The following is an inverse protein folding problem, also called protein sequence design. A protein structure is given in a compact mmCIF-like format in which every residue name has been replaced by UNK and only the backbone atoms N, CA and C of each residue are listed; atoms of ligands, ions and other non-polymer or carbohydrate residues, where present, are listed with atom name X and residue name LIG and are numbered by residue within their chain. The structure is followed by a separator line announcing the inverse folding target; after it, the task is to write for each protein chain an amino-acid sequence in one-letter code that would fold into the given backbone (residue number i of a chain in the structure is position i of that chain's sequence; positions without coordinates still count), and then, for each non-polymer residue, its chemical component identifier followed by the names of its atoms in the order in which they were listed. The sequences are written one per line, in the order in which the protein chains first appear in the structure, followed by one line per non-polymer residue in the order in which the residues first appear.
data_IF_729247083848
#
_entry.id   IF_729247083848
#
_cell.length_a   1.000
_cell.length_b   1.000
_cell.length_c   1.000
_cell.angle_alpha   90.00
_cell.angle_beta   90.00
_cell.angle_gamma   90.00
#
_symmetry.space_group_name_H-M   'P 1'
#
loop_
_entity.id
_entity.type
_entity.pdbx_description
1 polymer ?
#
# COMPACT_ATOMS: atom_id res chain seq x y z
N UNK A 1 0.23 -25.11 2.74
CA UNK A 1 0.67 -23.92 2.92
C UNK A 1 1.44 -23.84 1.54
N UNK A 2 1.65 -23.18 0.80
CA UNK A 2 2.32 -22.89 -0.49
C UNK A 2 4.09 -22.10 0.06
N UNK A 3 4.83 -22.89 0.50
CA UNK A 3 6.52 -21.95 1.07
C UNK A 3 6.73 -21.49 -0.15
N UNK A 4 6.50 -21.82 -1.13
CA UNK A 4 7.09 -20.98 -2.86
C UNK A 4 6.68 -19.62 -2.56
N UNK A 5 5.78 -19.56 -2.25
CA UNK A 5 4.55 -18.54 -2.43
C UNK A 5 5.37 -16.93 -1.37
N UNK A 6 5.92 -17.63 -0.31
CA UNK A 6 6.41 -16.35 0.68
C UNK A 6 8.14 -16.61 0.20
N UNK A 7 8.68 -17.37 -0.02
CA UNK A 7 10.20 -17.43 -0.02
C UNK A 7 9.84 -16.43 -1.74
N UNK A 8 9.29 -16.69 -2.68
CA UNK A 8 8.80 -15.92 -3.91
C UNK A 8 8.93 -14.27 -3.63
N UNK A 9 8.19 -13.75 -2.46
CA UNK A 9 7.96 -12.58 -1.78
C UNK A 9 9.15 -11.95 -1.23
N UNK A 10 9.44 -13.02 -0.45
CA UNK A 10 10.84 -12.37 0.13
C UNK A 10 12.01 -12.05 -1.14
N UNK A 11 12.17 -12.91 -1.99
CA UNK A 11 12.95 -12.85 -2.88
C UNK A 11 12.69 -11.28 -3.87
N UNK A 12 11.13 -11.02 -4.02
CA UNK A 12 11.20 -9.92 -4.87
C UNK A 12 11.04 -8.50 -4.56
N UNK A 13 11.40 -8.73 -2.74
CA UNK A 13 11.80 -7.78 -1.79
C UNK A 13 13.08 -7.50 -2.30
N UNK A 14 13.96 -8.68 -1.85
CA UNK A 14 15.54 -8.33 -2.16
C UNK A 14 15.54 -7.65 -3.22
N UNK A 15 15.25 -8.11 -4.28
CA UNK A 15 15.77 -7.38 -5.34
C UNK A 15 14.72 -6.09 -5.51
N UNK A 16 14.03 -5.69 -4.83
CA UNK A 16 13.75 -4.25 -5.41
C UNK A 16 14.71 -3.09 -4.31
N UNK A 17 14.84 -3.78 -3.34
CA UNK A 17 16.28 -3.36 -2.33
C UNK A 17 17.45 -3.62 -3.03
N UNK A 18 17.99 -4.07 -3.85
CA UNK A 18 18.87 -4.76 -4.74
C UNK A 18 18.95 -3.26 -6.24
N UNK A 19 18.00 -2.95 -6.92
CA UNK A 19 17.88 -2.25 -8.00
C UNK A 19 18.07 -0.60 -7.65
N UNK A 20 17.57 -0.62 -6.39
CA UNK A 20 18.58 1.28 -6.21
C UNK A 20 18.23 1.57 -4.52
N UNK A 21 18.39 3.10 -4.60
CA UNK A 21 18.33 3.57 -3.64
C UNK A 21 16.55 3.54 -3.13
N UNK A 22 16.26 3.04 -1.46
CA UNK A 22 15.07 2.57 -0.91
C UNK A 22 14.52 4.11 -0.04
N UNK A 23 13.52 4.99 -0.56
CA UNK A 23 13.18 6.66 0.43
C UNK A 23 13.09 5.92 1.44
N UNK A 24 13.40 7.13 3.08
CA UNK A 24 13.16 6.27 3.74
C UNK A 24 11.64 6.30 4.39
N UNK A 25 11.17 5.64 5.71
CA UNK A 25 10.03 5.35 5.75
C UNK A 25 9.30 6.95 6.13
N UNK A 26 7.95 6.66 6.28
CA UNK A 26 7.24 8.43 6.30
C UNK A 26 8.02 9.38 5.73
N UNK A 27 8.10 9.14 4.29
CA UNK A 27 8.93 10.98 3.72
C UNK A 27 7.59 11.02 2.23
N UNK A 28 7.56 11.76 1.97
CA UNK A 28 6.73 12.19 1.02
C UNK A 28 7.74 13.56 -0.04
N UNK A 29 7.47 13.83 -1.53
CA UNK A 29 7.97 14.78 -1.53
C UNK A 29 6.49 15.96 -1.88
N UNK A 30 7.02 17.41 -1.60
CA UNK A 30 6.37 18.30 -1.45
C UNK A 30 6.44 19.87 -2.55
N UNK A 31 5.60 20.01 -3.07
CA UNK A 31 5.80 21.35 -4.24
C UNK A 31 6.25 22.87 -3.12
N UNK A 32 6.88 23.75 -3.29
CA UNK A 32 7.07 24.83 -2.92
C UNK A 32 7.05 26.10 -4.12
N UNK A 33 5.66 26.69 -4.62
CA UNK A 33 5.98 27.53 -5.60
C UNK A 33 6.21 29.12 -4.52
N UNK A 34 7.39 29.48 -5.39
CA UNK A 34 7.74 31.34 -4.93
C UNK A 34 7.32 32.19 -5.85
N UNK A 35 6.40 32.56 -5.24
CA UNK A 35 6.11 34.34 -6.70
C UNK A 35 7.12 35.34 -6.60
N UNK A 36 7.13 36.02 -7.52
CA UNK A 36 8.37 37.21 -7.87
C UNK A 36 7.60 38.17 -7.91
N UNK A 37 8.08 39.15 -7.70
CA UNK A 37 7.01 40.62 -8.30
C UNK A 37 6.94 40.93 -9.51
N UNK A 38 7.90 40.52 -10.70
CA UNK A 38 7.28 40.33 -11.61
C UNK A 38 6.32 39.27 -12.31
N UNK A 39 5.28 39.06 -11.45
CA UNK A 39 4.73 38.03 -12.18
C UNK A 39 5.06 36.20 -11.97
N UNK A 40 6.29 36.32 -12.45
CA UNK A 40 6.53 34.52 -12.51
C UNK A 40 6.67 34.16 -11.43
N UNK A 41 6.40 32.19 -11.30
CA UNK A 41 6.45 31.42 -10.64
C UNK A 41 7.53 30.44 -10.59
N UNK A 42 7.86 30.44 -9.80
CA UNK A 42 9.13 28.97 -9.63
C UNK A 42 8.54 28.13 -8.35
N UNK A 43 8.56 27.01 -9.25
CA UNK A 43 8.03 26.10 -8.31
C UNK A 43 9.05 24.95 -7.96
N UNK A 44 9.78 24.78 -7.07
CA UNK A 44 10.68 24.21 -6.39
C UNK A 44 10.22 22.63 -5.51
N UNK A 45 11.05 21.13 -5.56
CA UNK A 45 10.43 20.24 -5.06
C UNK A 45 11.60 20.25 -4.15
N UNK A 46 10.84 19.35 -2.70
CA UNK A 46 11.06 19.30 -1.23
C UNK A 46 11.31 17.47 -1.03
N UNK A 47 12.08 17.09 -0.30
CA UNK A 47 11.78 16.06 0.33
C UNK A 47 11.78 15.77 1.90
N UNK A 48 10.45 15.92 2.35
CA UNK A 48 9.77 15.85 3.75
C UNK A 48 9.70 14.65 4.44
N UNK A 49 9.95 14.86 5.87
CA UNK A 49 9.45 13.53 6.19
C UNK A 49 8.07 14.05 7.35
N UNK A 50 7.38 13.29 8.08
CA UNK A 50 6.12 13.35 8.96
C UNK A 50 6.79 13.26 10.30
N UNK A 51 8.00 12.35 10.84
CA UNK A 51 8.48 12.55 11.69
C UNK A 51 9.84 13.66 12.16
N UNK A 52 9.19 14.98 12.21
CA UNK A 52 9.77 16.24 12.85
C UNK A 52 10.72 16.00 13.74
N UNK A 53 12.18 16.02 13.77
CA UNK A 53 12.73 16.04 14.62
C UNK A 53 12.39 17.40 15.75
N UNK A 54 12.41 17.03 17.25
CA UNK A 54 12.25 17.68 17.82
C UNK A 54 13.70 18.47 18.25
N UNK A 55 13.39 19.84 18.64
CA UNK A 55 14.69 20.23 19.16
C UNK A 55 14.83 19.98 20.54
N UNK A 56 16.26 19.76 21.81
CA UNK A 56 16.18 19.95 23.22
C UNK A 56 15.03 21.05 23.50
N UNK A 57 15.01 21.71 22.96
CA UNK A 57 13.84 22.87 23.64
C UNK A 57 12.19 22.24 23.24
N UNK A 58 11.90 21.14 22.84
CA UNK A 58 10.89 20.56 22.22
C UNK A 58 10.07 21.53 21.18
N UNK A 59 10.57 22.19 20.29
CA UNK A 59 10.21 22.52 19.20
C UNK A 59 9.85 21.85 18.06
N UNK A 60 9.39 21.45 17.43
CA UNK A 60 9.65 20.48 16.11
C UNK A 60 10.12 21.14 14.99
N UNK A 61 11.26 21.11 15.23
CA UNK A 61 12.13 20.93 13.82
C UNK A 61 11.99 20.72 12.20
N UNK A 62 11.97 21.47 11.69
CA UNK A 62 10.96 21.90 10.30
C UNK A 62 11.30 20.05 9.50
N UNK A 63 10.31 19.69 9.06
CA UNK A 63 9.60 18.18 8.19
C UNK A 63 10.41 18.23 7.03
N UNK A 64 11.42 19.12 6.83
CA UNK A 64 12.37 19.42 5.31
C UNK A 64 13.55 18.33 5.37
N UNK A 65 13.50 17.20 4.54
CA UNK A 65 14.75 16.61 4.89
C UNK A 65 16.33 16.89 4.11
N UNK A 66 15.21 16.99 2.45
CA UNK A 66 16.22 17.37 1.34
C UNK A 66 15.47 18.62 0.07
N UNK A 67 16.25 19.26 -0.31
CA UNK A 67 16.07 20.31 -1.45
C UNK A 67 16.24 19.37 -2.65
N UNK A 68 15.34 18.95 -3.44
CA UNK A 68 15.07 18.31 -4.66
C UNK A 68 15.41 19.39 -6.02
N UNK A 69 15.24 20.84 -6.02
CA UNK A 69 15.84 21.10 -6.97
C UNK A 69 14.03 21.31 -7.60
N UNK A 70 14.04 21.42 -8.79
CA UNK A 70 13.24 21.64 -10.52
C UNK A 70 12.56 20.24 -10.61
N UNK A 71 11.24 19.87 -10.86
CA UNK A 71 11.26 18.65 -11.93
C UNK A 71 12.04 18.21 -13.00
N UNK A 72 12.95 18.77 -13.96
CA UNK A 72 14.11 17.97 -14.61
C UNK A 72 15.29 17.66 -13.80
N UNK A 73 15.38 18.44 -11.95
CA UNK A 73 16.45 17.93 -11.28
C UNK A 73 16.71 16.13 -11.45
N UNK A 74 17.30 15.69 -11.58
CA UNK A 74 18.11 14.32 -11.47
C UNK A 74 17.55 13.82 -10.23
N UNK A 75 17.90 14.61 -8.87
CA UNK A 75 17.61 14.44 -7.59
C UNK A 75 16.13 14.06 -7.38
N UNK A 76 15.20 14.88 -8.13
CA UNK A 76 13.74 14.77 -7.74
C UNK A 76 13.28 13.00 -8.69
N UNK A 77 13.95 13.13 -9.92
CA UNK A 77 13.23 11.76 -10.19
C UNK A 77 13.98 10.61 -9.72
N UNK A 78 15.15 10.71 -9.28
CA UNK A 78 15.92 9.55 -8.49
C UNK A 78 14.88 9.40 -7.08
N UNK A 79 14.55 10.36 -6.22
CA UNK A 79 14.24 10.31 -5.29
C UNK A 79 12.38 9.94 -5.47
N UNK A 80 11.60 10.33 -6.33
CA UNK A 80 10.40 9.52 -6.70
C UNK A 80 10.37 8.20 -7.27
N UNK A 81 11.41 8.01 -7.98
CA UNK A 81 11.50 6.69 -8.03
C UNK A 81 11.68 5.59 -6.87
N UNK A 82 12.59 6.27 -6.07
CA UNK A 82 12.74 5.22 -4.81
C UNK A 82 11.81 5.26 -3.62
N UNK A 83 11.03 6.69 -3.29
CA UNK A 83 9.45 6.07 -3.08
C UNK A 83 8.32 5.47 -3.42
N UNK A 84 8.90 5.37 -5.04
CA UNK A 84 7.80 4.10 -5.92
C UNK A 84 8.24 2.66 -5.69
N UNK A 85 9.91 2.25 -5.25
CA UNK A 85 10.36 1.21 -4.52
C UNK A 85 10.03 1.22 -3.08
N UNK A 86 10.05 1.65 -2.34
CA UNK A 86 9.38 1.77 -1.19
C UNK A 86 8.00 1.55 -0.69
N UNK A 87 7.25 2.22 -1.91
CA UNK A 87 5.77 1.56 -1.68
C UNK A 87 5.71 0.28 -2.12
N UNK A 88 6.25 -0.23 -3.26
CA UNK A 88 6.30 -1.57 -3.48
C UNK A 88 6.82 -2.54 -2.60
N UNK A 89 7.68 -2.23 -2.31
CA UNK A 89 8.04 -2.79 -0.70
C UNK A 89 6.94 -3.77 0.24
N UNK A 90 6.46 -1.85 0.94
CA UNK A 90 5.44 -2.12 1.77
C UNK A 90 4.42 -2.78 1.53
N UNK A 91 3.74 -2.58 0.08
CA UNK A 91 3.08 -3.42 -0.33
C UNK A 91 2.78 -5.08 -0.39
N UNK A 92 4.40 -5.37 -0.73
CA UNK A 92 4.71 -6.71 -0.78
C UNK A 92 5.09 -7.29 0.69
N UNK A 93 5.49 -6.55 1.45
CA UNK A 93 5.10 -6.88 3.08
C UNK A 93 4.10 -7.22 3.72
N UNK A 94 3.32 -5.93 3.63
CA UNK A 94 1.86 -6.44 3.84
C UNK A 94 1.38 -8.03 3.52
N UNK A 95 1.51 -7.82 2.02
CA UNK A 95 0.68 -9.16 2.01
C UNK A 95 1.87 -10.68 2.49
N UNK A 96 2.93 -10.27 3.12
CA UNK A 96 3.44 -11.56 3.53
C UNK A 96 3.48 -11.39 4.92
N UNK A 97 3.08 -10.59 5.44
CA UNK A 97 2.40 -10.51 6.60
C UNK A 97 0.73 -11.44 6.92
N UNK A 98 0.19 -11.12 5.86
CA UNK A 98 -1.00 -11.17 5.91
C UNK A 98 -1.05 -12.95 5.94
N UNK A 99 -0.03 -13.66 4.76
CA UNK A 99 -0.25 -14.92 4.64
C UNK A 99 0.02 -15.38 6.09
N UNK A 100 1.37 -14.53 6.07
CA UNK A 100 1.58 -15.60 7.89
C UNK A 100 0.77 -15.37 8.85
N UNK A 101 0.06 -14.73 8.94
CA UNK A 101 -1.31 -14.21 9.59
C UNK A 101 -2.94 -15.58 9.85
N UNK A 102 -2.57 -15.90 7.77
CA UNK A 102 -3.65 -16.89 8.28
C UNK A 102 -2.83 -18.51 8.70
N UNK A 103 -1.92 -18.70 8.36
CA UNK A 103 -0.95 -19.86 9.42
C UNK A 103 -1.51 -19.52 10.57
N UNK A 104 -0.62 -18.59 11.38
CA UNK A 104 -0.85 -18.54 12.79
C UNK A 104 -2.40 -18.97 13.15
N UNK A 105 -3.50 -19.07 12.31
CA UNK A 105 -4.96 -18.93 12.92
C UNK A 105 -5.63 -20.17 12.26
N UNK A 106 -4.68 -20.82 11.47
CA UNK A 106 -5.07 -22.33 10.98
C UNK A 106 -4.46 -23.67 12.20
N UNK A 107 -3.59 -22.91 12.83
CA UNK A 107 -2.37 -23.66 13.55
C UNK A 107 -3.25 -23.47 15.01
N UNK A 108 -3.92 -22.46 15.25
CA UNK A 108 -4.76 -22.14 16.77
C UNK A 108 -6.14 -22.92 16.75
N UNK A 109 -6.85 -22.94 15.78
CA UNK A 109 -7.94 -23.79 15.25
C UNK A 109 -7.88 -25.47 15.55
N UNK A 110 -6.36 -26.43 15.64
CA UNK A 110 -6.87 -27.31 15.09
C UNK A 110 -6.19 -28.50 16.49
N UNK A 111 -6.18 -27.84 17.68
CA UNK A 111 -5.65 -28.42 18.79
C UNK A 111 -7.28 -29.00 19.59
N UNK A 112 -7.77 -30.11 18.86
CA UNK A 112 -8.80 -30.63 19.76
C UNK A 112 -8.23 -31.30 21.23
N UNK A 113 -8.72 -30.50 22.16
CA UNK A 113 -8.18 -30.79 23.94
C UNK A 113 -9.25 -32.06 23.87
N UNK A 114 -8.59 -32.90 24.48
CA UNK A 114 -8.95 -34.69 24.71
C UNK A 114 -9.14 -34.62 25.93
N UNK A 115 -9.96 -33.36 26.63
CA UNK A 115 -10.07 -33.31 28.20
C UNK A 115 -11.57 -32.30 28.30
N UNK A 116 -12.90 -33.25 28.56
CA UNK A 116 -13.39 -32.09 29.18
C UNK A 116 -13.36 -32.11 30.46
N UNK A 117 -12.96 -30.53 30.87
CA UNK A 117 -13.53 -30.25 32.29
C UNK A 117 -15.20 -30.43 32.84
N UNK A 118 -15.30 -31.17 33.86
CA UNK A 118 -16.47 -31.79 34.11
C UNK A 118 -17.38 -30.61 34.62
N UNK A 119 -18.56 -30.07 34.53
CA UNK A 119 -19.30 -29.73 34.96
C UNK A 119 -19.52 -28.63 36.17
N UNK A 120 -19.61 -27.27 35.65
CA UNK A 120 -20.50 -26.56 36.82
C UNK A 120 -21.37 -25.18 36.49
N UNK A 121 -22.61 -25.89 36.10
CA UNK A 121 -23.67 -24.96 36.18
C UNK A 121 -23.70 -23.31 35.97
N UNK A 122 -24.59 -22.56 35.33
CA UNK A 122 -25.52 -21.68 35.59
C UNK A 122 -25.01 -20.15 34.66
N UNK A 123 -26.13 -20.16 33.99
CA UNK A 123 -26.56 -18.74 33.19
C UNK A 123 -26.71 -18.63 31.81
N UNK A 124 -27.64 -18.64 31.05
CA UNK A 124 -27.68 -17.86 30.03
C UNK A 124 -27.76 -16.74 30.17
N UNK A 125 -26.60 -15.88 29.72
CA UNK A 125 -26.77 -14.44 28.85
C UNK A 125 -26.63 -14.92 27.53
N UNK A 126 -27.47 -14.66 26.30
CA UNK A 126 -26.70 -14.42 25.00
C UNK A 126 -25.88 -13.25 24.76
N UNK A 127 -25.07 -13.47 25.25
CA UNK A 127 -24.09 -12.57 24.45
C UNK A 127 -23.22 -12.87 23.02
N UNK A 128 -23.12 -12.23 22.21
CA UNK A 128 -23.14 -12.25 20.68
C UNK A 128 -21.41 -12.57 20.44
N UNK A 129 -21.66 -12.98 19.16
CA UNK A 129 -19.81 -13.45 19.13
C UNK A 129 -19.34 -12.42 18.09
N UNK A 130 -18.34 -12.12 18.91
CA UNK A 130 -17.48 -11.31 18.60
C UNK A 130 -16.23 -11.54 17.53
N UNK A 131 -17.28 -10.94 15.96
CA UNK A 131 -16.64 -11.07 14.74
C UNK A 131 -15.95 -9.24 14.58
N UNK A 132 -14.83 -9.51 14.99
CA UNK A 132 -13.93 -8.22 14.68
C UNK A 132 -13.83 -8.28 13.05
N UNK A 133 -13.96 -7.54 11.89
CA UNK A 133 -13.55 -6.80 10.44
C UNK A 133 -14.75 -7.45 10.06
N UNK A 134 -16.04 -6.95 9.83
CA UNK A 134 -16.79 -6.53 8.89
C UNK A 134 -16.24 -5.56 7.86
N UNK A 135 -15.41 -6.26 7.07
CA UNK A 135 -15.24 -5.57 5.42
C UNK A 135 -16.42 -6.19 4.80
N UNK A 136 -17.26 -5.74 4.78
CA UNK A 136 -18.53 -5.82 3.98
C UNK A 136 -18.67 -6.87 2.59
N UNK A 137 -19.13 -7.94 3.19
CA UNK A 137 -18.85 -9.10 2.23
C UNK A 137 -19.45 -8.60 0.57
N UNK A 138 -20.63 -8.15 1.10
CA UNK A 138 -21.34 -7.04 -0.06
C UNK A 138 -20.33 -6.36 -1.32
N UNK A 139 -19.95 -5.12 -0.40
CA UNK A 139 -19.27 -4.34 -1.02
C UNK A 139 -18.34 -4.88 -1.69
N UNK A 140 -17.51 -6.00 -1.19
CA UNK A 140 -16.39 -6.82 -1.80
C UNK A 140 -17.21 -7.50 -3.57
N UNK A 141 -17.81 -8.59 -2.96
CA UNK A 141 -18.34 -8.45 -4.25
C UNK A 141 -19.29 -7.63 -5.66
N UNK A 142 -19.81 -6.95 -4.81
CA UNK A 142 -20.19 -5.64 -6.27
C UNK A 142 -18.99 -4.72 -6.64
N UNK A 143 -17.63 -4.66 -5.72
CA UNK A 143 -16.95 -4.40 -6.60
C UNK A 143 -16.17 -5.12 -7.45
N UNK A 144 -16.30 -6.24 -7.33
CA UNK A 144 -15.25 -7.50 -8.26
C UNK A 144 -16.62 -7.60 -9.46
N UNK A 145 -17.56 -7.34 -9.76
CA UNK A 145 -18.74 -7.16 -10.56
C UNK A 145 -18.54 -5.71 -11.45
N UNK A 146 -18.42 -4.74 -10.45
CA UNK A 146 -18.28 -3.36 -11.40
C UNK A 146 -16.93 -4.09 -12.26
N UNK A 147 -15.77 -3.84 -11.76
CA UNK A 147 -14.61 -4.15 -12.47
C UNK A 147 -14.95 -5.53 -13.63
N UNK A 148 -15.19 -6.65 -13.63
CA UNK A 148 -15.67 -7.41 -14.59
C UNK A 148 -16.79 -6.40 -15.78
N UNK A 149 -17.09 -6.11 -15.70
CA UNK A 149 -18.32 -5.01 -16.27
C UNK A 149 -17.44 -3.72 -17.16
N UNK A 150 -16.79 -3.01 -16.16
CA UNK A 150 -15.19 -2.40 -16.73
C UNK A 150 -14.82 -3.01 -17.92
N UNK A 151 -14.12 -4.14 -17.54
CA UNK A 151 -13.55 -4.80 -18.78
C UNK A 151 -14.11 -5.67 -19.94
N UNK A 152 -15.38 -5.67 -19.92
CA UNK A 152 -16.18 -6.00 -20.97
C UNK A 152 -16.51 -4.94 -21.61
N UNK A 153 -16.77 -3.80 -20.85
CA UNK A 153 -17.05 -2.41 -21.98
C UNK A 153 -15.82 -2.11 -22.62
N UNK A 154 -14.57 -2.62 -21.93
CA UNK A 154 -12.83 -1.92 -22.52
C UNK A 154 -12.96 -3.01 -23.97
N UNK A 155 -13.14 -3.79 -23.63
CA UNK A 155 -12.73 -4.87 -24.82
C UNK A 155 -13.85 -4.51 -25.75
N UNK A 156 -14.67 -4.19 -25.96
CA UNK A 156 -15.64 -4.00 -26.54
C UNK A 156 -15.54 -3.23 -26.89
N UNK A 157 -15.06 -1.58 -26.51
CA UNK A 157 -14.28 -0.78 -27.74
C UNK A 157 -13.06 -0.86 -27.81
N UNK A 158 -11.98 -1.45 -27.61
CA UNK A 158 -10.96 -2.18 -28.42
C UNK A 158 -11.40 -3.00 -29.67
N UNK A 159 -12.40 -3.61 -29.70
CA UNK A 159 -12.95 -4.32 -30.72
C UNK A 159 -13.70 -3.39 -31.54
N UNK A 160 -14.60 -2.18 -31.41
CA UNK A 160 -15.43 -1.19 -32.34
C UNK A 160 -13.84 -0.27 -33.06
N UNK A 161 -13.02 0.30 -32.20
CA UNK A 161 -11.40 0.94 -32.61
C UNK A 161 -10.79 -0.03 -33.84
N UNK A 162 -10.88 -1.13 -33.15
CA UNK A 162 -10.12 -2.11 -34.56
C UNK A 162 -11.56 -1.74 -35.69
N UNK A 163 -12.08 -2.26 -35.47
CA UNK A 163 -13.17 -2.39 -36.72
C UNK A 163 -13.09 -0.64 -37.51
N UNK A 164 -13.13 0.38 -36.43
CA UNK A 164 -12.99 1.87 -37.38
C UNK A 164 -11.89 2.10 -37.79
N UNK A 165 -10.79 1.55 -37.27
CA UNK A 165 -9.39 1.57 -38.23
C UNK A 165 -9.40 0.81 -38.96
N UNK A 166 -10.27 -0.46 -39.41
CA UNK A 166 -9.96 -1.22 -41.01
C UNK A 166 -11.29 -0.39 -41.78
N UNK A 167 -12.40 0.45 -41.52
CA UNK A 167 -12.96 0.55 -42.14
C UNK A 167 -12.93 2.28 -42.97
N UNK A 168 -11.47 2.71 -42.16
CA UNK A 168 -10.55 4.03 -42.24
C UNK A 168 -10.53 4.18 -43.29
N UNK A 169 -9.46 2.87 -43.68
CA UNK A 169 -8.17 2.94 -45.03
C UNK A 169 -9.23 2.57 -46.32
#
# INVERSE_FOLDING_TARGET
MNPQSIHHLQRKIKQIRASGEVAPDNTWIAAYTVPKPSGKRYTYYRLMNADGKRSNTGAIQGKMCKYLGNESNPKYKEMKEAIARRNKIHALERKLKRLQAMDKKRTSHGAPTLFPPVSSSMNAFSSPPLTSTNLDLKGFVQLQQQVHHLMEKFERLEGEVKQLKIKGE
#
